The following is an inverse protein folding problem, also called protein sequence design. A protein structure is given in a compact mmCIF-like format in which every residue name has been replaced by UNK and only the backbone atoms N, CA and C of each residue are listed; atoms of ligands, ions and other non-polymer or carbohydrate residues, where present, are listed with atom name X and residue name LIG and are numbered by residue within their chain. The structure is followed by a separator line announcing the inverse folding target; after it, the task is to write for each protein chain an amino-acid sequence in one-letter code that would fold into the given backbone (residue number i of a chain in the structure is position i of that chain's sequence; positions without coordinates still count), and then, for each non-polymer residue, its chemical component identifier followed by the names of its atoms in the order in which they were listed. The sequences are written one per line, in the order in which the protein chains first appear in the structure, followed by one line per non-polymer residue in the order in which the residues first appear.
data_IF_665606933234
#
_entry.id   IF_665606933234
#
_cell.length_a   1.000
_cell.length_b   1.000
_cell.length_c   1.000
_cell.angle_alpha   90.00
_cell.angle_beta   90.00
_cell.angle_gamma   90.00
#
_symmetry.space_group_name_H-M   'P 1'
#
loop_
_entity.id
_entity.type
_entity.pdbx_description
1 polymer ?
#
# COMPACT_ATOMS: atom_id res chain seq x y z
N UNK A 1 -37.48 34.64 -44.95
CA UNK A 1 -37.73 33.82 -43.88
C UNK A 1 -36.38 32.69 -44.26
N UNK A 2 -35.51 33.18 -44.37
CA UNK A 2 -34.68 33.30 -42.92
C UNK A 2 -33.60 31.92 -42.36
N UNK A 3 -32.34 31.67 -42.66
CA UNK A 3 -31.49 30.36 -43.03
C UNK A 3 -31.06 30.29 -41.55
N UNK A 4 -30.76 28.79 -41.66
CA UNK A 4 -29.79 28.60 -40.44
C UNK A 4 -30.53 27.82 -38.94
N UNK A 5 -30.27 26.54 -38.67
CA UNK A 5 -29.73 25.78 -37.27
C UNK A 5 -28.91 25.61 -37.54
N UNK A 6 -27.53 25.93 -37.22
CA UNK A 6 -26.28 24.81 -36.77
C UNK A 6 -26.57 25.25 -35.69
N UNK A 7 -26.50 24.04 -34.51
CA UNK A 7 -26.00 23.61 -33.12
C UNK A 7 -25.45 22.25 -33.55
N UNK A 8 -23.96 22.44 -33.61
CA UNK A 8 -22.63 21.62 -33.25
C UNK A 8 -22.66 21.61 -31.60
N UNK A 9 -22.49 20.35 -30.90
CA UNK A 9 -21.65 19.76 -29.84
C UNK A 9 -22.04 19.06 -29.05
N UNK A 10 -21.40 17.65 -29.76
CA UNK A 10 -21.26 17.02 -28.39
C UNK A 10 -20.92 17.00 -27.33
N UNK A 11 -21.04 16.94 -26.46
CA UNK A 11 -19.88 16.67 -25.24
C UNK A 11 -19.12 15.77 -25.15
N UNK A 12 -18.10 15.76 -25.83
CA UNK A 12 -16.60 15.38 -25.18
C UNK A 12 -16.32 15.91 -24.23
N UNK A 13 -15.77 14.62 -23.06
CA UNK A 13 -15.49 14.99 -22.32
C UNK A 13 -16.10 14.18 -20.95
N UNK A 14 -16.28 13.17 -20.82
CA UNK A 14 -16.11 12.28 -19.44
C UNK A 14 -14.57 13.01 -19.07
N UNK A 15 -14.07 13.49 -18.10
CA UNK A 15 -12.84 13.90 -17.56
C UNK A 15 -12.62 12.18 -16.94
N UNK A 16 -10.93 12.46 -17.44
CA UNK A 16 -9.97 11.19 -16.94
C UNK A 16 -9.96 11.22 -15.27
N UNK A 17 -10.35 9.78 -15.04
CA UNK A 17 -10.10 9.35 -13.93
C UNK A 17 -8.70 9.97 -12.95
N UNK A 18 -8.29 10.30 -13.17
CA UNK A 18 -7.45 11.13 -11.51
C UNK A 18 -7.49 10.27 -10.99
N UNK A 19 -6.71 8.80 -11.24
CA UNK A 19 -6.59 7.61 -10.35
C UNK A 19 -5.64 8.25 -8.88
N UNK A 20 -6.99 7.95 -7.91
CA UNK A 20 -6.48 8.23 -6.64
C UNK A 20 -5.76 7.14 -6.19
N UNK A 21 -4.04 8.17 -5.72
CA UNK A 21 -2.89 7.41 -5.37
C UNK A 21 -2.85 6.98 -3.38
N UNK A 22 -2.61 6.38 -3.29
CA UNK A 22 -2.56 5.85 -1.76
C UNK A 22 -0.84 5.93 -1.70
N UNK A 23 -0.69 6.89 -0.88
CA UNK A 23 0.86 6.68 -0.63
C UNK A 23 1.46 5.64 0.61
N UNK A 24 2.45 4.78 1.12
CA UNK A 24 2.62 4.17 1.98
C UNK A 24 3.78 5.07 2.57
N UNK A 25 4.11 4.97 3.66
CA UNK A 25 4.80 6.09 4.50
C UNK A 25 5.21 5.01 5.65
N UNK A 26 7.06 5.42 5.46
CA UNK A 26 7.61 4.02 6.07
C UNK A 26 6.88 4.50 7.61
N UNK A 27 6.74 3.27 8.60
CA UNK A 27 6.79 3.11 9.72
C UNK A 27 7.78 3.19 11.04
N UNK A 28 7.68 4.23 11.98
CA UNK A 28 8.51 4.56 12.77
C UNK A 28 8.81 3.92 14.23
N UNK A 29 9.55 3.46 14.55
CA UNK A 29 9.57 3.07 15.74
C UNK A 29 10.80 4.25 16.70
N UNK A 30 10.37 4.69 17.91
CA UNK A 30 11.01 6.19 17.76
C UNK A 30 11.74 6.88 17.07
N UNK A 31 12.70 7.16 16.76
CA UNK A 31 13.08 7.63 15.67
C UNK A 31 13.76 7.55 14.55
N UNK A 32 13.49 5.90 14.75
CA UNK A 32 14.24 5.06 13.73
C UNK A 32 12.95 4.38 12.66
N UNK A 33 13.37 4.57 11.61
CA UNK A 33 12.66 3.76 10.57
C UNK A 33 12.94 2.09 10.16
N UNK A 34 11.26 1.72 10.64
CA UNK A 34 11.24 0.00 10.72
C UNK A 34 11.46 -0.64 9.17
N UNK A 35 12.40 -1.19 8.86
CA UNK A 35 12.37 -1.97 7.82
C UNK A 35 11.64 -2.44 7.30
N UNK A 36 10.97 -1.95 5.60
CA UNK A 36 10.35 -2.65 5.07
C UNK A 36 9.07 -2.19 5.57
N UNK A 37 8.46 -2.12 6.92
CA UNK A 37 7.02 -1.65 7.13
C UNK A 37 6.46 -0.12 6.98
N UNK A 38 5.47 -0.08 6.42
CA UNK A 38 4.77 1.00 6.04
C UNK A 38 3.61 1.18 6.54
N UNK A 39 2.67 2.26 6.39
CA UNK A 39 1.65 3.03 6.69
C UNK A 39 1.09 3.66 6.04
N UNK A 40 -0.40 3.43 5.90
CA UNK A 40 -1.02 4.35 4.53
C UNK A 40 -2.26 4.86 5.01
N UNK A 41 -3.36 5.12 4.00
CA UNK A 41 -5.01 5.24 4.55
C UNK A 41 -5.51 4.25 4.64
N UNK A 42 -5.63 2.95 4.03
CA UNK A 42 -5.81 1.68 4.98
C UNK A 42 -5.39 1.06 5.81
N UNK A 43 -4.15 1.22 5.93
CA UNK A 43 -4.13 0.68 7.91
C UNK A 43 -4.06 1.85 8.57
N UNK A 44 -4.52 2.60 8.49
CA UNK A 44 -5.24 4.26 9.51
C UNK A 44 -6.86 4.11 9.85
N UNK A 45 -7.79 3.18 8.65
CA UNK A 45 -8.50 3.02 8.54
C UNK A 45 -9.49 2.01 9.49
N UNK A 46 -8.59 0.47 9.29
CA UNK A 46 -8.41 -0.50 10.19
C UNK A 46 -7.75 -0.08 11.80
N UNK A 47 -6.72 0.42 11.64
CA UNK A 47 -6.49 0.77 12.96
C UNK A 47 -7.69 1.79 13.98
N UNK A 48 -9.18 1.79 13.45
CA UNK A 48 -10.47 2.14 14.10
C UNK A 48 -11.15 0.93 14.76
N UNK A 49 -10.42 -0.07 14.32
CA UNK A 49 -11.14 -1.27 15.30
C UNK A 49 -10.31 -2.05 15.82
N UNK A 50 -9.22 -1.37 16.60
CA UNK A 50 -8.73 -2.26 17.42
C UNK A 50 -8.99 -1.83 19.29
N UNK A 51 -8.68 -3.33 19.54
CA UNK A 51 -8.93 -2.80 20.97
C UNK A 51 -8.69 -1.96 21.75
N UNK A 52 -8.82 -1.14 22.57
CA UNK A 52 -8.23 -0.17 23.87
C UNK A 52 -7.13 -0.66 24.67
N UNK A 53 -6.60 -1.84 24.66
CA UNK A 53 -5.76 -2.48 24.80
C UNK A 53 -4.32 -1.47 25.31
N UNK A 54 -3.46 -1.83 26.54
CA UNK A 54 -2.41 -1.71 26.86
C UNK A 54 -1.56 -1.39 25.59
N UNK A 55 -1.54 -2.23 24.77
CA UNK A 55 -0.35 -2.45 23.97
C UNK A 55 -0.83 -1.88 22.21
N UNK A 56 -0.43 -0.46 21.87
CA UNK A 56 -0.54 -0.11 20.86
C UNK A 56 -0.79 -1.04 19.41
N UNK A 57 -1.62 -2.16 19.20
CA UNK A 57 -1.67 -2.77 17.88
C UNK A 57 -1.82 -2.15 16.82
N UNK A 58 -1.12 -1.30 16.11
CA UNK A 58 -1.38 -0.56 14.94
C UNK A 58 -1.07 -1.08 13.83
N UNK A 59 -1.77 -1.04 12.45
CA UNK A 59 -1.50 -1.81 11.37
C UNK A 59 -0.67 -1.48 10.66
N UNK A 60 0.34 -2.46 9.79
CA UNK A 60 0.95 -2.16 8.69
C UNK A 60 1.08 -2.58 7.79
N UNK A 61 1.91 -2.52 6.95
CA UNK A 61 1.89 -3.30 5.70
C UNK A 61 2.90 -3.54 5.70
N UNK A 62 3.75 -4.92 5.01
CA UNK A 62 5.14 -5.32 4.25
C UNK A 62 5.19 -4.37 2.46
N UNK A 63 6.05 -4.50 2.42
CA UNK A 63 6.35 -3.60 1.30
C UNK A 63 7.71 -3.47 0.54
N UNK A 64 8.43 -4.49 1.27
CA UNK A 64 9.62 -4.75 0.02
C UNK A 64 9.81 -5.28 -1.16
N UNK A 65 11.20 -4.71 -2.01
CA UNK A 65 11.31 -5.48 -3.51
C UNK A 65 10.71 -6.75 -3.75
N UNK A 66 10.82 -8.12 -2.82
CA UNK A 66 10.23 -9.25 -3.03
C UNK A 66 8.72 -8.92 -2.83
N UNK A 67 7.63 -8.11 -1.89
CA UNK A 67 6.56 -8.27 -1.58
C UNK A 67 5.89 -7.09 -2.96
N UNK A 68 6.76 -6.39 -3.70
CA UNK A 68 6.26 -5.24 -5.16
C UNK A 68 6.31 -6.11 -6.60
N UNK A 69 7.35 -7.12 -6.49
CA UNK A 69 7.84 -8.37 -7.22
C UNK A 69 6.55 -9.14 -7.47
N UNK A 70 6.09 -9.41 -6.32
CA UNK A 70 4.95 -10.81 -6.17
C UNK A 70 3.40 -10.17 -6.47
N UNK A 71 3.57 -8.69 -6.24
CA UNK A 71 2.27 -8.15 -6.62
C UNK A 71 1.28 -8.68 -4.86
N UNK A 72 2.00 -8.61 -3.62
CA UNK A 72 1.15 -8.95 -2.94
C UNK A 72 1.66 -8.29 -1.50
N UNK A 73 0.89 -7.25 -1.01
CA UNK A 73 1.78 -6.40 0.35
C UNK A 73 0.82 -6.65 1.40
N UNK A 74 1.79 -7.73 2.14
CA UNK A 74 0.80 -7.72 3.28
C UNK A 74 0.78 -7.25 4.12
N UNK A 75 -0.69 -6.85 4.62
CA UNK A 75 -1.32 -6.61 5.97
C UNK A 75 -0.98 -7.39 7.55
N UNK A 76 0.01 -6.49 8.28
CA UNK A 76 0.07 -7.17 9.59
C UNK A 76 -0.47 -6.02 10.36
N UNK A 77 -0.93 -7.10 11.70
CA UNK A 77 -0.37 -6.73 13.32
C UNK A 77 0.88 -7.27 13.70
N UNK A 78 1.07 -6.11 15.18
CA UNK A 78 2.16 -6.82 15.67
C UNK A 78 2.25 -8.66 15.94
N UNK A 79 3.55 -9.60 15.28
CA UNK A 79 3.22 -10.96 15.29
C UNK A 79 2.30 -11.38 14.70
N UNK A 80 1.18 -11.11 13.91
CA UNK A 80 0.30 -11.36 12.96
C UNK A 80 0.06 -11.36 11.57
N UNK A 81 -0.28 -11.74 10.52
CA UNK A 81 -0.81 -11.46 9.46
C UNK A 81 -2.12 -11.18 9.54
N UNK A 82 -2.60 -10.69 9.15
CA UNK A 82 -4.25 -9.96 8.93
C UNK A 82 -4.75 -10.12 7.27
N UNK A 83 -4.22 -9.63 6.85
CA UNK A 83 -5.05 -9.68 5.36
C UNK A 83 -3.78 -9.32 4.31
N UNK A 84 -3.89 -8.70 3.11
CA UNK A 84 -3.21 -8.60 1.96
C UNK A 84 -3.98 -7.98 0.88
N UNK A 85 -2.85 -6.63 0.97
CA UNK A 85 -3.55 -6.05 -0.56
C UNK A 85 -2.80 -6.72 -1.78
N UNK A 86 -3.50 -7.26 -3.08
CA UNK A 86 -3.00 -7.65 -4.59
C UNK A 86 -3.05 -6.59 -5.17
N UNK A 87 -2.07 -6.71 -5.90
CA UNK A 87 -1.79 -5.47 -6.59
C UNK A 87 -1.68 -6.19 -8.11
N UNK A 88 -1.37 -5.27 -9.36
CA UNK A 88 -1.44 -5.81 -10.98
C UNK A 88 0.00 -5.05 -11.08
N UNK A 89 0.59 -5.32 -12.17
CA UNK A 89 1.71 -5.25 -13.06
C UNK A 89 1.82 -3.48 -12.92
N UNK A 90 0.45 -2.93 -12.83
CA UNK A 90 0.63 -0.96 -12.48
C UNK A 90 1.07 -0.97 -11.10
N UNK A 91 0.74 -1.50 -10.59
CA UNK A 91 1.08 -1.63 -8.79
C UNK A 91 -0.40 -0.81 -8.25
N UNK A 92 -1.73 -1.09 -9.32
CA UNK A 92 -3.05 -0.63 -8.93
C UNK A 92 -3.55 -2.15 -8.01
N UNK A 93 -4.21 -1.53 -7.09
CA UNK A 93 -4.67 -2.26 -5.98
C UNK A 93 -6.08 -2.93 -6.76
N UNK A 94 -6.12 -4.55 -6.92
CA UNK A 94 -6.90 -5.01 -7.72
C UNK A 94 -8.10 -6.31 -6.97
N UNK A 95 -7.48 -5.92 -5.59
CA UNK A 95 -8.18 -6.79 -4.14
C UNK A 95 -7.53 -6.40 -2.84
N UNK A 96 -8.34 -6.65 -2.16
CA UNK A 96 -7.87 -6.04 -0.77
C UNK A 96 -8.55 -7.36 0.04
N UNK A 97 -7.80 -7.78 0.91
CA UNK A 97 -8.39 -9.02 1.95
C UNK A 97 -8.16 -8.86 3.40
N UNK A 98 -8.98 -8.61 4.04
CA UNK A 98 -8.77 -8.73 5.27
C UNK A 98 -9.30 -10.40 6.10
N UNK A 99 -8.48 -11.58 6.41
CA UNK A 99 -8.65 -12.58 6.19
C UNK A 99 -8.66 -13.72 8.09
N UNK A 100 -9.41 -14.05 8.01
CA UNK A 100 -9.92 -14.65 9.96
C UNK A 100 -8.25 -15.04 10.06
N UNK A 101 -7.50 -14.34 11.44
CA UNK A 101 -6.54 -14.60 12.49
C UNK A 101 -6.93 -14.57 13.89
N UNK A 102 -6.31 -14.57 14.79
CA UNK A 102 -6.32 -14.63 16.05
C UNK A 102 -7.27 -13.45 16.52
N UNK A 103 -7.43 -12.37 15.72
CA UNK A 103 -7.77 -10.95 16.10
C UNK A 103 -9.12 -10.90 14.62
N UNK A 104 -9.71 -11.70 14.47
CA UNK A 104 -10.76 -11.90 13.43
C UNK A 104 -12.24 -11.12 14.15
N UNK A 105 -11.88 -10.97 15.45
CA UNK A 105 -12.93 -10.69 16.20
C UNK A 105 -13.12 -8.79 16.47
N UNK A 106 -12.21 -8.38 15.86
CA UNK A 106 -12.13 -6.87 15.92
C UNK A 106 -12.65 -6.50 14.96
N UNK A 107 -12.32 -6.85 13.29
CA UNK A 107 -13.50 -6.27 12.81
C UNK A 107 -14.81 -7.03 12.28
N UNK A 108 -15.86 -6.02 11.97
CA UNK A 108 -16.94 -5.99 11.91
C UNK A 108 -17.38 -6.96 10.49
N UNK A 109 -18.36 -7.62 10.21
CA UNK A 109 -18.63 -8.51 9.37
C UNK A 109 -18.06 -8.30 7.75
N UNK A 110 -18.43 -7.62 7.72
CA UNK A 110 -18.60 -5.90 6.04
C UNK A 110 -17.40 -5.83 5.87
N UNK A 111 -16.23 -5.90 6.96
CA UNK A 111 -14.80 -5.32 7.06
C UNK A 111 -14.18 -5.24 5.14
N UNK A 112 -14.79 -6.55 4.85
CA UNK A 112 -14.05 -6.60 3.34
C UNK A 112 -14.43 -6.00 2.21
N UNK A 113 -16.02 -5.78 2.28
CA UNK A 113 -16.95 -4.42 1.46
C UNK A 113 -16.19 -3.01 1.64
N UNK A 114 -16.34 -2.79 2.72
CA UNK A 114 -15.61 -1.64 3.26
C UNK A 114 -13.70 -1.10 2.86
N UNK A 115 -12.96 -2.31 2.59
CA UNK A 115 -11.83 -2.08 1.95
C UNK A 115 -11.98 -2.39 0.56
N UNK A 116 -12.76 -2.65 0.19
CA UNK A 116 -13.20 -3.11 -1.94
C UNK A 116 -13.29 -1.58 -1.93
N UNK A 117 -13.63 -0.46 -1.37
CA UNK A 117 -13.10 0.50 -1.89
C UNK A 117 -11.65 1.87 -2.28
N UNK A 118 -11.00 0.95 -1.70
CA UNK A 118 -9.37 1.03 -2.25
C UNK A 118 -9.09 0.28 -3.56
N UNK A 119 -9.87 -0.20 -4.10
CA UNK A 119 -9.57 -1.24 -5.17
C UNK A 119 -10.02 0.05 -6.81
N UNK A 120 -8.56 -0.27 -7.67
CA UNK A 120 -8.55 0.48 -8.52
C UNK A 120 -7.49 2.21 -8.10
N UNK A 121 -7.28 2.34 -6.63
CA UNK A 121 -5.75 2.81 -6.24
C UNK A 121 -4.38 2.53 -6.51
N UNK A 122 -3.86 3.33 -6.90
CA UNK A 122 -2.19 2.96 -7.22
C UNK A 122 -1.33 3.36 -5.98
N UNK A 123 -0.23 2.51 -5.82
CA UNK A 123 0.29 2.16 -5.05
C UNK A 123 1.22 3.36 -5.16
N UNK A 124 1.92 4.07 -4.28
CA UNK A 124 3.59 4.82 -4.31
C UNK A 124 4.07 4.94 -3.05
N UNK A 125 5.19 4.81 -2.75
CA UNK A 125 6.17 4.91 -1.83
C UNK A 125 6.91 6.42 -1.30
N UNK A 126 6.09 6.91 -0.02
CA UNK A 126 6.73 8.02 -0.03
C UNK A 126 8.53 7.94 0.54
N UNK A 127 9.02 9.35 -0.17
CA UNK A 127 10.59 8.84 -0.14
C UNK A 127 10.74 9.53 1.17
N UNK A 128 11.51 8.72 2.16
CA UNK A 128 11.95 9.15 2.90
C UNK A 128 13.67 10.10 2.91
N UNK A 129 13.62 11.04 3.42
CA UNK A 129 14.49 11.98 2.38
C UNK A 129 16.25 11.56 3.56
N UNK A 130 16.53 10.33 3.87
CA UNK A 130 17.77 9.80 4.36
C UNK A 130 18.61 8.36 3.58
N UNK A 131 19.07 8.71 2.44
CA UNK A 131 19.74 7.94 1.23
C UNK A 131 20.46 6.93 2.34
N UNK A 132 19.99 5.32 1.60
CA UNK A 132 20.50 4.00 1.30
C UNK A 132 22.41 4.36 0.84
N UNK A 133 22.72 4.54 1.03
CA UNK A 133 24.49 3.98 0.73
C UNK A 133 24.57 2.13 0.52
N UNK A 134 24.51 2.36 -0.19
CA UNK A 134 24.81 1.03 -0.76
C UNK A 134 26.33 1.19 -0.65
N UNK A 135 26.44 -0.24 0.57
CA UNK A 135 27.48 -0.43 0.14
C UNK A 135 28.35 -1.86 -0.58
N UNK A 136 29.15 -1.36 -1.82
CA UNK A 136 29.24 -2.49 -2.69
C UNK A 136 30.68 -2.94 -1.82
N UNK A 137 30.97 -3.72 -1.72
CA UNK A 137 31.97 -4.84 -1.27
C UNK A 137 32.59 -5.03 -2.33
N UNK A 138 33.62 -4.65 -3.07
CA UNK A 138 34.65 -5.14 -4.21
C UNK A 138 35.22 -6.42 -3.25
N UNK A 139 35.10 -7.45 -4.10
CA UNK A 139 35.70 -8.48 -4.38
C UNK A 139 36.95 -8.07 -4.30
N UNK A 140 38.00 -8.50 -3.14
CA UNK A 140 39.43 -8.94 -3.38
C UNK A 140 39.61 -10.50 -3.42
N UNK A 141 40.39 -10.67 -4.74
CA UNK A 141 40.40 -12.09 -5.47
C UNK A 141 41.45 -12.66 -4.39
N UNK A 142 41.84 -13.58 -3.62
CA UNK A 142 43.17 -14.72 -2.98
C UNK A 142 43.68 -15.00 -4.45
N UNK A 143 45.00 -14.54 -4.47
CA UNK A 143 45.73 -15.69 -5.39
C UNK A 143 46.61 -16.55 -4.46
N UNK A 144 46.28 -17.96 -5.08
CA UNK A 144 47.12 -18.85 -4.81
C UNK A 144 48.86 -18.82 -4.62
N UNK A 145 49.35 -19.13 -3.52
CA UNK A 145 50.28 -19.20 -2.83
C UNK A 145 51.22 -20.56 -3.84
N UNK A 146 52.56 -20.18 -4.16
CA UNK A 146 53.32 -21.42 -4.40
C UNK A 146 54.43 -21.54 -3.56
#
# INVERSE_FOLDING_TARGET
MGASGILKAEPDGKAGKGGTSMELRKRRMGDLPVRDEYVCELTKFLDQFRDGSWMPLRHYMIASKLEFADGILPIRLPGCTVGAVYLDENRTIRKVVIEGNAYKALYPENINEQVATYIGQSITVGRDEHGEKSAVSHHAGNKPCR
#
